data_IF_086846224963
#
_entry.id   IF_086846224963
#
_cell.length_a   1.000
_cell.length_b   1.000
_cell.length_c   1.000
_cell.angle_alpha   90.00
_cell.angle_beta   90.00
_cell.angle_gamma   90.00
#
_symmetry.space_group_name_H-M   'P 1'
#
loop_
_entity.id
_entity.type
_entity.pdbx_description
1 polymer ?
#
# COMPACT_ATOMS: atom_id res chain seq x y z
N UNK A 1 54.03 -21.66 -9.66
CA UNK A 1 52.75 -22.20 -9.72
C UNK A 1 51.40 -22.22 -9.44
N UNK A 2 51.25 -21.04 -8.55
CA UNK A 2 50.10 -20.82 -7.79
C UNK A 2 49.12 -19.16 -8.46
N UNK A 3 49.14 -18.73 -9.52
CA UNK A 3 48.51 -17.64 -9.93
C UNK A 3 46.72 -18.63 -11.13
N UNK A 4 46.95 -19.83 -10.60
CA UNK A 4 45.82 -20.22 -11.61
C UNK A 4 44.56 -20.48 -10.88
N UNK A 5 44.67 -20.40 -9.42
CA UNK A 5 43.68 -20.41 -8.61
C UNK A 5 42.30 -19.26 -8.29
N UNK A 6 43.06 -17.80 -8.39
CA UNK A 6 42.41 -16.85 -8.44
C UNK A 6 41.63 -16.51 -8.74
N UNK A 7 41.56 -16.59 -10.15
CA UNK A 7 40.51 -16.04 -11.25
C UNK A 7 38.83 -16.59 -11.21
N UNK A 8 39.55 -17.92 -10.79
CA UNK A 8 37.68 -18.95 -10.60
C UNK A 8 36.58 -18.37 -9.58
N UNK A 9 37.12 -17.71 -8.50
CA UNK A 9 36.33 -17.29 -7.39
C UNK A 9 35.13 -16.26 -7.60
N UNK A 10 35.69 -15.03 -8.65
CA UNK A 10 35.03 -13.70 -9.34
C UNK A 10 34.08 -14.31 -9.60
N UNK A 11 33.71 -15.15 -11.10
CA UNK A 11 32.84 -15.78 -11.64
C UNK A 11 31.48 -16.20 -10.87
N UNK A 12 31.55 -17.07 -9.49
CA UNK A 12 30.50 -17.29 -9.12
C UNK A 12 29.45 -16.72 -8.64
N UNK A 13 29.57 -15.03 -8.15
CA UNK A 13 28.58 -14.53 -7.52
C UNK A 13 27.54 -14.06 -8.38
N UNK A 14 27.40 -13.81 -9.56
CA UNK A 14 26.47 -13.00 -10.78
C UNK A 14 25.44 -14.38 -11.52
N UNK A 15 25.36 -15.36 -10.79
CA UNK A 15 24.04 -16.81 -11.13
C UNK A 15 23.20 -16.46 -9.81
N UNK A 16 21.82 -15.66 -10.18
CA UNK A 16 20.37 -16.51 -10.00
C UNK A 16 19.77 -15.61 -8.78
N UNK A 17 19.60 -13.95 -9.00
CA UNK A 17 18.71 -13.29 -8.28
C UNK A 17 17.60 -13.42 -9.27
N UNK A 18 16.47 -14.57 -8.96
CA UNK A 18 15.49 -15.08 -9.73
C UNK A 18 14.18 -13.83 -9.27
N UNK A 19 14.34 -12.54 -9.90
CA UNK A 19 13.44 -11.49 -9.58
C UNK A 19 12.45 -12.04 -8.80
N UNK A 20 11.40 -11.88 -7.97
CA UNK A 20 10.29 -12.38 -7.62
C UNK A 20 9.25 -11.97 -9.09
N UNK A 21 8.56 -12.80 -9.72
CA UNK A 21 7.31 -12.70 -10.44
C UNK A 21 6.47 -11.85 -9.90
N UNK A 22 6.45 -10.72 -10.15
CA UNK A 22 5.22 -9.72 -9.61
C UNK A 22 4.08 -9.74 -9.84
N UNK A 23 3.16 -10.66 -9.86
CA UNK A 23 1.75 -11.20 -9.95
C UNK A 23 0.80 -9.90 -10.19
N UNK A 24 1.04 -9.02 -9.36
CA UNK A 24 -0.15 -8.26 -8.69
C UNK A 24 0.46 -6.92 -9.67
N UNK A 25 1.18 -6.68 -10.43
CA UNK A 25 2.04 -5.57 -11.28
C UNK A 25 0.83 -4.71 -11.90
N UNK A 26 0.42 -5.75 -12.62
CA UNK A 26 -0.90 -5.29 -13.50
C UNK A 26 -2.48 -4.22 -12.84
N UNK A 27 -2.49 -4.99 -11.66
CA UNK A 27 -3.49 -4.51 -10.65
C UNK A 27 -3.20 -3.31 -9.89
N UNK A 28 -1.79 -3.27 -9.84
CA UNK A 28 -1.23 -2.14 -8.99
C UNK A 28 -1.53 -0.78 -9.72
N UNK A 29 -0.59 -1.02 -11.28
CA UNK A 29 -0.96 0.46 -12.09
C UNK A 29 -2.33 -0.01 -12.81
N UNK A 30 -3.11 -0.58 -12.58
CA UNK A 30 -4.78 -0.20 -12.90
C UNK A 30 -5.15 0.38 -11.40
N UNK A 31 -5.39 0.10 -10.14
CA UNK A 31 -5.21 1.61 -9.22
C UNK A 31 -4.66 2.83 -9.05
N UNK A 32 -2.89 2.90 -9.55
CA UNK A 32 -2.84 3.38 -9.36
C UNK A 32 -2.83 5.07 -10.69
N UNK A 33 -3.10 4.31 -11.77
CA UNK A 33 -4.27 4.89 -13.13
C UNK A 33 -5.22 5.37 -12.85
N UNK A 34 -6.07 4.98 -12.02
CA UNK A 34 -7.48 5.15 -11.91
C UNK A 34 -7.65 6.43 -10.96
N UNK A 35 -8.22 7.93 -12.12
CA UNK A 35 -8.19 8.78 -12.09
C UNK A 35 -9.60 9.51 -11.39
N UNK A 36 -9.43 10.46 -10.82
CA UNK A 36 -9.97 10.90 -9.81
C UNK A 36 -10.87 12.67 -10.20
N UNK A 37 -12.02 11.96 -11.19
CA UNK A 37 -11.97 13.62 -11.93
C UNK A 37 -13.59 13.72 -11.74
N UNK A 38 -14.20 13.54 -10.90
CA UNK A 38 -15.71 13.75 -10.09
C UNK A 38 -15.86 13.80 -8.70
N UNK A 39 -16.02 15.29 -8.43
CA UNK A 39 -16.48 14.92 -6.65
C UNK A 39 -17.51 13.43 -6.13
N UNK A 40 -18.15 13.24 -7.15
CA UNK A 40 -19.25 11.66 -6.98
C UNK A 40 -18.17 10.27 -6.39
N UNK A 41 -16.93 10.55 -7.42
CA UNK A 41 -16.04 9.34 -7.30
C UNK A 41 -15.42 9.85 -6.18
N UNK A 42 -14.36 10.58 -6.08
CA UNK A 42 -13.67 11.32 -4.72
C UNK A 42 -14.21 11.04 -3.73
N UNK A 43 -15.61 11.49 -3.21
CA UNK A 43 -16.52 10.68 -1.82
C UNK A 43 -16.74 9.41 -1.61
N UNK A 44 -16.68 8.78 -2.81
CA UNK A 44 -16.97 7.36 -2.63
C UNK A 44 -15.68 6.80 -2.47
N UNK A 45 -14.10 7.06 -3.10
CA UNK A 45 -12.97 6.70 -2.77
C UNK A 45 -12.88 6.90 -1.38
N UNK A 46 -13.24 8.22 -0.82
CA UNK A 46 -12.73 8.69 0.35
C UNK A 46 -14.02 7.88 1.45
N UNK A 47 -15.40 7.53 1.19
CA UNK A 47 -15.86 6.65 2.20
C UNK A 47 -15.36 4.98 2.50
N UNK A 48 -14.67 5.07 1.20
CA UNK A 48 -14.73 3.31 0.97
C UNK A 48 -12.97 2.72 1.29
N UNK A 49 -12.15 3.39 0.98
CA UNK A 49 -10.73 3.27 1.70
C UNK A 49 -10.68 4.41 3.29
N UNK A 50 -10.63 3.60 4.46
CA UNK A 50 -10.68 4.25 5.53
C UNK A 50 -9.23 4.98 5.52
N UNK A 51 -9.02 5.68 6.68
CA UNK A 51 -8.41 6.34 6.94
C UNK A 51 -7.24 5.90 7.99
N UNK A 52 -7.70 5.31 8.75
CA UNK A 52 -7.13 4.24 9.82
C UNK A 52 -7.05 2.79 9.38
N UNK A 53 -5.83 2.32 10.22
CA UNK A 53 -6.04 0.64 9.79
C UNK A 53 -7.25 -0.25 10.08
N UNK A 54 -8.13 -0.66 8.86
CA UNK A 54 -9.30 -1.64 9.18
C UNK A 54 -9.00 -3.00 9.88
N UNK A 55 -7.73 -3.29 10.23
CA UNK A 55 -7.16 -4.81 10.78
C UNK A 55 -6.44 -4.26 12.45
N UNK A 56 -6.31 -3.22 12.57
CA UNK A 56 -6.05 -2.55 14.32
C UNK A 56 -7.05 -2.26 15.09
N UNK A 57 -7.11 -3.33 16.06
CA UNK A 57 -7.85 -2.74 16.79
C UNK A 57 -8.16 -4.10 18.42
N UNK A 58 -8.94 -3.19 19.44
CA UNK A 58 -8.59 -4.32 20.30
C UNK A 58 -9.46 -5.34 20.32
N UNK A 59 -9.71 -6.18 21.29
CA UNK A 59 -9.91 -7.29 21.87
C UNK A 59 -10.56 -7.06 22.98
N UNK A 60 -11.68 -6.41 23.24
CA UNK A 60 -12.19 -6.51 24.43
C UNK A 60 -13.28 -7.76 24.66
N UNK A 61 -13.03 -8.60 25.88
CA UNK A 61 -14.26 -9.49 26.79
C UNK A 61 -14.85 -8.63 28.01
N UNK A 62 -15.39 -9.06 28.34
CA UNK A 62 -15.78 -8.31 30.13
C UNK A 62 -15.93 -6.80 30.10
N UNK A 63 -15.49 -6.25 28.88
CA UNK A 63 -14.71 -4.99 29.37
C UNK A 63 -13.62 -4.55 29.73
N UNK A 64 -12.95 -5.94 29.33
CA UNK A 64 -11.00 -5.66 29.68
C UNK A 64 -10.37 -6.44 28.41
N UNK A 65 -9.39 -5.07 27.92
CA UNK A 65 -8.58 -5.91 26.90
C UNK A 65 -7.84 -6.29 26.64
N UNK A 66 -8.51 -7.99 26.13
CA UNK A 66 -7.17 -9.44 25.98
C UNK A 66 -6.39 -9.20 25.25
N UNK A 67 -6.54 -8.81 23.93
CA UNK A 67 -5.48 -8.57 22.72
C UNK A 67 -5.51 -7.96 21.89
N UNK A 68 -4.48 -6.95 21.79
CA UNK A 68 -3.98 -6.09 20.67
C UNK A 68 -3.94 -6.36 19.15
N UNK A 69 -4.33 -6.31 18.46
CA UNK A 69 -4.20 -6.62 16.81
C UNK A 69 -3.51 -5.32 16.03
N UNK A 70 -1.85 -5.24 16.10
CA UNK A 70 -1.47 -4.60 15.43
C UNK A 70 -1.52 -3.96 13.74
N UNK A 71 -1.40 -2.82 13.36
CA UNK A 71 -1.43 -2.25 12.29
C UNK A 71 -0.98 -3.54 11.34
N UNK A 72 -1.96 -4.34 10.59
CA UNK A 72 -1.59 -5.19 9.40
C UNK A 72 -1.87 -4.94 8.33
N UNK A 73 -2.21 -3.75 8.12
CA UNK A 73 -2.70 -2.91 7.02
C UNK A 73 -1.32 -3.31 5.80
N UNK A 74 -0.25 -3.27 5.78
CA UNK A 74 0.67 -3.28 4.89
C UNK A 74 1.14 -5.14 4.46
N UNK A 75 0.20 -5.66 4.33
CA UNK A 75 -0.05 -7.44 4.20
C UNK A 75 -0.54 -7.34 2.89
N UNK A 76 -1.29 -5.99 2.53
CA UNK A 76 -2.20 -6.06 1.06
C UNK A 76 -1.05 -5.51 0.34
N UNK A 77 -1.02 -6.54 -1.07
CA UNK A 77 0.12 -5.98 -2.14
C UNK A 77 -0.58 -4.52 -2.60
N UNK A 78 -1.80 -3.94 -2.52
CA UNK A 78 -2.03 -2.86 -3.21
C UNK A 78 -2.11 -1.68 -1.78
N UNK A 79 -1.74 -1.79 -0.54
CA UNK A 79 -1.60 -1.04 0.30
C UNK A 79 -1.26 0.26 -0.35
N UNK A 80 -0.42 0.23 -0.85
CA UNK A 80 0.61 1.84 -1.33
C UNK A 80 -0.25 2.19 -2.13
N UNK A 81 -1.40 2.11 -3.23
CA UNK A 81 -1.75 2.23 -4.52
C UNK A 81 -3.32 2.71 -4.13
N UNK A 82 -3.87 1.93 -2.99
CA UNK A 82 -4.99 2.33 -2.41
C UNK A 82 -4.55 3.89 -1.46
N UNK A 83 -3.58 4.13 -0.80
CA UNK A 83 -3.46 4.72 0.32
C UNK A 83 -3.38 6.11 -1.09
N UNK A 84 -2.86 6.15 -1.72
CA UNK A 84 -2.48 7.27 -2.75
C UNK A 84 -3.42 7.23 -3.37
N UNK A 85 -4.35 6.53 -3.69
CA UNK A 85 -5.98 6.74 -4.51
C UNK A 85 -6.92 7.89 -3.52
N UNK A 86 -6.81 7.32 -2.27
CA UNK A 86 -7.37 8.26 -1.34
C UNK A 86 -6.76 9.39 -0.85
N UNK A 87 -5.64 9.72 -1.18
CA UNK A 87 -4.97 10.81 -1.12
C UNK A 87 -5.14 11.58 -2.11
N UNK A 88 -5.10 11.24 -3.34
CA UNK A 88 -5.80 11.80 -4.64
C UNK A 88 -7.27 12.47 -4.63
N UNK A 89 -8.39 11.71 -3.69
CA UNK A 89 -9.31 12.00 -3.53
C UNK A 89 -9.79 13.42 -2.37
N UNK A 90 -9.22 12.83 -1.63
CA UNK A 90 -9.59 13.94 -0.69
C UNK A 90 -8.74 15.28 -1.42
N UNK A 91 -7.70 15.55 -1.61
CA UNK A 91 -7.07 16.55 -2.21
C UNK A 91 -8.25 17.44 -3.32
N UNK A 92 -8.28 16.41 -4.36
CA UNK A 92 -9.67 17.06 -5.35
C UNK A 92 -10.77 17.51 -4.41
N UNK A 93 -11.44 16.86 -3.43
CA UNK A 93 -12.12 17.63 -2.95
C UNK A 93 -12.08 18.84 -1.69
N UNK A 94 -10.89 18.84 -1.53
CA UNK A 94 -10.38 19.71 -0.93
C UNK A 94 -9.94 21.05 -1.75
N UNK A 95 -9.26 20.59 -2.56
CA UNK A 95 -8.18 21.85 -3.70
C UNK A 95 -9.01 21.95 -4.68
N UNK A 96 -9.82 20.99 -5.68
CA UNK A 96 -10.31 21.89 -6.64
C UNK A 96 -12.22 22.01 -6.51
N UNK A 97 -12.84 21.35 -5.38
CA UNK A 97 -13.98 21.05 -5.22
C UNK A 97 -14.14 22.46 -4.18
N UNK A 98 -13.29 22.57 -3.40
CA UNK A 98 -13.35 23.48 -1.85
C UNK A 98 -14.40 22.87 -1.18
N UNK A 99 -14.96 21.72 -1.09
CA UNK A 99 -15.53 20.63 0.40
C UNK A 99 -14.58 20.75 1.47
N UNK A 100 -14.96 20.40 2.65
CA UNK A 100 -14.88 20.03 3.70
C UNK A 100 -14.42 18.61 4.15
N UNK A 101 -13.23 18.14 4.24
CA UNK A 101 -12.87 17.30 4.19
C UNK A 101 -12.89 16.38 5.63
N UNK A 102 -12.88 17.23 6.46
CA UNK A 102 -13.09 16.85 8.20
C UNK A 102 -14.17 15.49 8.90
N UNK A 103 -14.92 15.40 7.85
CA UNK A 103 -15.54 13.89 8.08
C UNK A 103 -14.93 12.59 7.55
N UNK A 104 -13.94 13.03 6.53
CA UNK A 104 -13.00 11.97 6.10
C UNK A 104 -12.21 11.85 6.67
N UNK A 105 -11.65 12.33 7.95
CA UNK A 105 -10.42 12.24 8.81
C UNK A 105 -10.44 11.53 10.07
#
# INVERSE_FOLDING_TARGET
MNRFLSSLRHGLHAAGQARPLDLFRPLRQWVSHLRVETPRRARKVAELIPAQCPFERDIVVLGRSVAHIPPLCKLNPLYNELVELRFRALCYLADECGEDISAYI
#
